data_IF_224120483590
#
_entry.id   IF_224120483590
#
_cell.length_a   1.000
_cell.length_b   1.000
_cell.length_c   1.000
_cell.angle_alpha   90.00
_cell.angle_beta   90.00
_cell.angle_gamma   90.00
#
_symmetry.space_group_name_H-M   'P 1'
#
loop_
_entity.id
_entity.type
_entity.pdbx_description
1 polymer ?
#
# COMPACT_ATOMS: atom_id res chain seq x y z
N UNK A 1 -26.13 7.03 63.65
CA UNK A 1 -26.11 7.19 62.00
C UNK A 1 -26.89 6.35 61.56
N UNK A 2 -28.42 6.96 60.89
CA UNK A 2 -28.14 7.84 59.68
C UNK A 2 -27.76 7.16 58.52
N UNK A 3 -28.10 6.91 57.37
CA UNK A 3 -29.73 6.82 56.90
C UNK A 3 -29.91 5.93 55.39
N UNK A 4 -30.73 6.32 54.96
CA UNK A 4 -31.33 5.41 53.84
C UNK A 4 -30.87 5.55 52.61
N UNK A 5 -30.72 4.29 51.97
CA UNK A 5 -30.79 3.91 50.28
C UNK A 5 -29.82 4.81 48.86
N UNK A 6 -29.46 4.27 48.41
CA UNK A 6 -29.65 3.85 47.03
C UNK A 6 -29.47 2.83 46.25
N UNK A 7 -30.51 2.12 45.82
CA UNK A 7 -30.41 1.15 44.22
C UNK A 7 -29.87 2.02 43.32
N UNK A 8 -28.74 2.02 42.35
CA UNK A 8 -28.77 2.24 41.22
C UNK A 8 -28.61 0.66 40.05
N UNK A 9 -29.59 0.83 39.43
CA UNK A 9 -29.30 -0.12 38.50
C UNK A 9 -28.45 0.36 37.60
N UNK A 10 -27.43 -0.19 37.21
CA UNK A 10 -26.72 -0.04 36.19
C UNK A 10 -27.64 -0.64 35.19
N UNK A 11 -28.67 0.05 34.34
CA UNK A 11 -29.45 0.13 32.90
C UNK A 11 -28.14 -0.56 32.18
N UNK A 12 -27.71 -1.64 31.62
CA UNK A 12 -27.16 -2.17 30.18
C UNK A 12 -28.04 -1.44 29.84
N UNK A 13 -27.65 -0.28 28.97
CA UNK A 13 -28.51 -0.04 27.62
C UNK A 13 -27.29 -0.33 26.63
N UNK A 14 -27.68 -1.87 26.64
CA UNK A 14 -27.50 -2.78 25.30
C UNK A 14 -28.06 -1.59 24.36
N UNK A 15 -27.69 -0.79 23.41
CA UNK A 15 -27.85 0.03 22.60
C UNK A 15 -27.66 -0.94 21.44
N UNK A 16 -28.93 -1.63 21.08
CA UNK A 16 -29.50 -2.68 20.23
C UNK A 16 -28.95 -1.63 18.67
N UNK A 17 -27.22 -1.86 18.75
CA UNK A 17 -26.92 -1.20 17.28
C UNK A 17 -27.69 -1.59 16.07
N UNK A 18 -28.46 -1.25 15.72
CA UNK A 18 -29.03 -1.00 14.72
C UNK A 18 -28.13 -1.61 13.59
N UNK A 19 -28.08 -2.82 13.14
CA UNK A 19 -27.35 -3.11 11.75
C UNK A 19 -27.60 -2.53 10.81
N UNK A 20 -26.81 -1.23 10.29
CA UNK A 20 -26.94 -0.16 9.35
C UNK A 20 -27.20 -0.66 7.92
N UNK A 21 -28.09 -0.70 7.00
CA UNK A 21 -28.18 -1.42 5.89
C UNK A 21 -27.93 -0.28 4.85
N UNK A 22 -27.61 -0.08 3.91
CA UNK A 22 -27.70 0.95 2.67
C UNK A 22 -27.11 0.14 1.51
N UNK A 23 -28.24 0.24 0.56
CA UNK A 23 -28.22 -0.08 -1.22
C UNK A 23 -27.96 -1.52 -1.28
N UNK A 24 -28.76 -2.13 0.00
CA UNK A 24 -28.49 -3.82 0.16
C UNK A 24 -27.88 -4.68 0.82
N UNK A 25 -25.97 -3.54 1.00
CA UNK A 25 -25.30 -4.19 2.02
C UNK A 25 -25.59 -3.54 3.32
N UNK A 26 -25.10 -4.78 4.31
CA UNK A 26 -24.78 -4.44 5.99
C UNK A 26 -23.66 -4.10 6.16
N UNK A 27 -23.55 -3.21 6.91
CA UNK A 27 -22.53 -2.84 7.37
C UNK A 27 -21.54 -3.50 8.40
N UNK A 28 -20.27 -3.94 8.49
CA UNK A 28 -19.27 -4.24 9.27
C UNK A 28 -18.14 -3.24 9.76
N UNK A 29 -18.20 -3.09 11.19
CA UNK A 29 -17.47 -2.12 11.85
C UNK A 29 -15.77 -2.72 11.61
N UNK A 30 -14.89 -2.01 11.44
CA UNK A 30 -13.61 -1.82 11.54
C UNK A 30 -12.90 -1.64 12.34
N UNK A 31 -12.12 -2.37 13.06
CA UNK A 31 -11.36 -2.37 14.19
C UNK A 31 -9.92 -2.26 14.09
N UNK A 32 -9.02 -1.79 14.58
CA UNK A 32 -7.87 -1.73 14.79
C UNK A 32 -7.42 -3.10 15.10
N UNK A 33 -6.75 -4.35 14.96
CA UNK A 33 -6.27 -4.78 15.47
C UNK A 33 -5.16 -4.70 16.37
N UNK A 34 -5.11 -5.54 17.04
CA UNK A 34 -3.82 -5.44 18.42
C UNK A 34 -2.59 -5.76 17.56
N UNK A 35 -1.86 -5.51 18.19
CA UNK A 35 -0.20 -5.53 18.01
C UNK A 35 0.27 -7.06 18.28
N UNK A 36 0.73 -7.85 17.35
CA UNK A 36 1.20 -9.18 17.87
C UNK A 36 2.61 -8.94 19.00
N UNK A 37 2.60 -10.27 19.97
CA UNK A 37 3.39 -9.46 20.71
C UNK A 37 4.90 -10.15 20.34
N UNK A 38 4.65 -11.48 19.80
CA UNK A 38 5.99 -12.27 18.61
C UNK A 38 6.30 -11.37 17.41
N UNK A 39 7.32 -10.64 17.87
CA UNK A 39 7.89 -9.93 16.35
C UNK A 39 9.46 -10.11 16.59
N UNK A 40 9.83 -11.93 16.70
CA UNK A 40 10.98 -11.65 16.44
C UNK A 40 11.40 -12.55 15.36
N UNK A 41 12.37 -13.00 14.94
CA UNK A 41 13.29 -13.30 13.53
C UNK A 41 12.31 -14.98 13.39
N UNK A 42 11.28 -14.94 12.33
CA UNK A 42 10.67 -16.54 11.94
C UNK A 42 11.34 -16.91 11.18
N UNK A 43 11.58 -18.06 10.71
CA UNK A 43 11.19 -18.58 8.97
C UNK A 43 9.85 -19.43 8.40
N UNK A 44 9.87 -18.52 7.35
CA UNK A 44 9.07 -18.35 6.51
C UNK A 44 9.12 -18.89 5.26
N UNK A 45 9.10 -19.94 4.51
CA UNK A 45 6.97 -20.59 5.08
C UNK A 45 7.22 -21.59 6.06
N UNK A 46 5.83 -21.35 7.09
CA UNK A 46 6.08 -22.16 7.89
C UNK A 46 4.29 -23.32 7.10
N UNK A 47 4.63 -24.37 7.85
CA UNK A 47 3.98 -25.13 7.18
C UNK A 47 2.00 -25.06 7.48
N UNK A 48 1.50 -24.14 8.76
CA UNK A 48 0.49 -23.51 8.75
C UNK A 48 0.03 -22.58 7.11
N UNK A 49 1.25 -22.12 6.57
CA UNK A 49 0.41 -21.52 5.70
C UNK A 49 1.27 -21.63 4.04
N UNK A 50 1.44 -23.15 3.74
CA UNK A 50 1.29 -23.31 2.43
C UNK A 50 0.94 -22.36 1.49
N UNK A 51 1.96 -23.03 0.43
CA UNK A 51 1.83 -22.16 -1.09
C UNK A 51 0.66 -22.96 -1.34
N UNK A 52 -0.17 -22.11 -2.33
CA UNK A 52 -1.36 -22.37 -3.18
C UNK A 52 -1.24 -21.43 -4.17
N UNK A 53 -1.36 -21.85 -5.56
CA UNK A 53 -1.32 -21.34 -6.76
C UNK A 53 -2.63 -20.67 -6.69
N UNK A 54 -2.78 -18.98 -7.08
CA UNK A 54 -4.22 -18.78 -7.12
C UNK A 54 -5.22 -19.23 -8.22
N UNK A 55 -6.57 -19.57 -7.67
CA UNK A 55 -7.19 -19.97 -9.30
C UNK A 55 -7.87 -18.66 -9.67
N UNK A 56 -8.14 -19.21 -11.30
CA UNK A 56 -8.76 -18.19 -12.04
C UNK A 56 -9.64 -16.79 -11.31
N UNK A 57 -10.31 -17.13 -10.55
CA UNK A 57 -11.11 -16.17 -9.96
C UNK A 57 -10.51 -15.42 -8.45
N UNK A 58 -9.11 -16.03 -8.64
CA UNK A 58 -8.69 -15.03 -7.51
C UNK A 58 -7.39 -14.26 -7.62
N UNK A 59 -8.04 -13.00 -6.72
CA UNK A 59 -7.49 -11.43 -7.40
C UNK A 59 -5.93 -11.34 -7.12
N UNK A 60 -5.34 -11.14 -8.04
CA UNK A 60 -3.68 -10.44 -7.75
C UNK A 60 -3.24 -9.47 -8.35
N UNK A 61 -2.91 -8.39 -7.81
CA UNK A 61 -2.46 -7.13 -8.40
C UNK A 61 -1.47 -6.75 -8.60
N UNK A 62 -0.53 -5.43 -8.30
CA UNK A 62 0.29 -5.04 -8.39
C UNK A 62 1.38 -4.99 -7.38
N UNK A 63 1.15 -5.30 -6.15
CA UNK A 63 2.01 -5.68 -4.99
C UNK A 63 2.19 -7.28 -4.94
N UNK A 64 3.64 -7.33 -5.25
CA UNK A 64 4.30 -8.35 -4.85
C UNK A 64 3.87 -9.30 -3.71
N UNK A 65 4.00 -8.23 -2.55
CA UNK A 65 4.11 -8.62 -0.99
C UNK A 65 2.41 -9.58 -0.70
N UNK A 66 1.26 -8.44 -1.31
CA UNK A 66 0.21 -9.11 -1.27
C UNK A 66 0.01 -10.49 -2.09
N UNK A 67 0.15 -10.82 -3.25
CA UNK A 67 0.36 -11.88 -3.79
C UNK A 67 0.75 -13.20 -3.15
N UNK A 68 2.14 -12.71 -2.52
CA UNK A 68 2.64 -14.02 -1.75
C UNK A 68 1.47 -13.76 -0.48
N UNK A 69 0.96 -13.00 0.51
CA UNK A 69 0.51 -13.41 1.57
C UNK A 69 -0.85 -14.17 1.08
N UNK A 70 -1.57 -13.87 0.15
CA UNK A 70 -2.70 -14.38 -0.80
C UNK A 70 -2.45 -16.17 -1.18
N UNK A 71 -1.60 -15.54 -1.80
CA UNK A 71 -0.81 -17.71 -1.98
C UNK A 71 -0.42 -18.40 -0.94
N UNK A 72 -0.29 -17.79 0.19
CA UNK A 72 0.78 -18.57 1.35
C UNK A 72 -0.89 -18.41 2.39
N UNK A 73 -1.78 -17.83 2.01
CA UNK A 73 -3.03 -17.63 2.83
C UNK A 73 -3.46 -16.88 4.55
N UNK A 74 -2.08 -15.88 4.45
CA UNK A 74 -2.06 -14.89 5.23
C UNK A 74 -3.27 -14.01 5.20
N UNK A 75 -3.69 -13.87 4.18
CA UNK A 75 -4.89 -13.19 4.11
C UNK A 75 -5.69 -13.92 3.16
N UNK A 76 -7.18 -13.61 2.96
CA UNK A 76 -7.94 -13.95 2.27
C UNK A 76 -7.37 -14.84 0.64
N UNK A 77 -7.49 -16.21 0.75
CA UNK A 77 -6.90 -16.91 -0.94
C UNK A 77 -7.47 -16.06 -1.93
N UNK A 78 -8.67 -15.78 -2.17
CA UNK A 78 -9.63 -14.97 -3.45
C UNK A 78 -8.84 -13.62 -3.41
N UNK A 79 -7.91 -13.14 -2.76
CA UNK A 79 -7.95 -11.96 -2.42
C UNK A 79 -8.87 -10.74 -2.66
N UNK A 80 -9.79 -10.72 -1.92
CA UNK A 80 -10.62 -10.06 -1.23
C UNK A 80 -10.75 -9.96 0.28
N UNK A 81 -9.99 -9.01 0.92
CA UNK A 81 -9.78 -9.19 2.35
C UNK A 81 -10.16 -7.89 3.18
N UNK A 82 -10.39 -7.92 4.33
CA UNK A 82 -10.45 -7.02 5.18
C UNK A 82 -9.30 -6.11 5.63
N UNK A 83 -9.74 -4.89 6.14
CA UNK A 83 -8.58 -4.36 6.84
C UNK A 83 -7.81 -4.74 8.11
N UNK A 84 -8.41 -5.53 8.85
CA UNK A 84 -7.70 -6.59 9.83
C UNK A 84 -6.68 -7.63 9.32
N UNK A 85 -7.37 -7.80 8.21
CA UNK A 85 -6.58 -9.25 8.05
C UNK A 85 -5.52 -8.76 6.96
N UNK A 86 -5.50 -8.03 6.38
CA UNK A 86 -4.08 -7.45 5.14
C UNK A 86 -3.15 -6.99 6.55
N UNK A 87 -3.73 -6.41 7.55
CA UNK A 87 -3.27 -5.67 8.77
C UNK A 87 -2.20 -6.29 9.12
N UNK A 88 -2.93 -7.54 9.91
CA UNK A 88 -2.41 -9.04 10.43
C UNK A 88 -1.32 -9.31 9.55
N UNK A 89 -1.76 -9.96 8.61
CA UNK A 89 -1.21 -10.49 7.72
C UNK A 89 0.38 -10.08 7.06
N UNK A 90 0.74 -8.64 7.12
CA UNK A 90 1.87 -8.13 6.66
C UNK A 90 2.64 -8.18 7.88
N UNK A 91 2.23 -8.06 9.29
CA UNK A 91 2.70 -7.88 10.56
C UNK A 91 3.50 -9.22 10.62
N UNK A 92 2.18 -10.39 10.50
CA UNK A 92 3.00 -12.07 10.92
C UNK A 92 3.82 -12.09 9.57
N UNK A 93 3.56 -12.01 8.47
CA UNK A 93 4.49 -12.97 7.38
C UNK A 93 5.72 -12.13 7.36
N UNK A 94 5.89 -10.49 7.22
CA UNK A 94 6.92 -10.06 6.87
C UNK A 94 7.29 -8.90 7.90
N UNK A 95 6.71 -9.07 8.99
CA UNK A 95 6.89 -8.26 10.49
C UNK A 95 7.08 -6.57 10.06
N UNK A 96 6.38 -5.96 9.25
CA UNK A 96 5.81 -4.40 8.92
C UNK A 96 5.35 -4.10 10.61
N UNK A 97 5.63 -3.12 10.88
CA UNK A 97 5.49 -2.11 11.73
C UNK A 97 3.78 -1.64 11.97
N UNK A 98 3.35 -2.67 13.00
CA UNK A 98 1.54 -2.40 12.82
C UNK A 98 1.08 -1.05 12.58
N UNK A 99 1.64 -0.28 12.85
CA UNK A 99 1.07 1.27 12.39
C UNK A 99 1.27 2.01 11.17
N UNK A 100 2.44 1.59 10.60
CA UNK A 100 2.97 1.49 9.16
C UNK A 100 1.73 0.82 8.01
N UNK A 101 1.81 -0.40 8.40
CA UNK A 101 1.08 -1.58 7.85
C UNK A 101 -0.02 -1.18 7.46
N UNK A 102 -1.08 -0.23 8.83
CA UNK A 102 -2.27 -0.46 9.00
C UNK A 102 -2.66 1.00 8.23
N UNK A 103 -1.79 2.19 8.17
CA UNK A 103 -1.54 2.71 7.21
C UNK A 103 -1.87 2.89 5.83
N UNK A 104 -0.97 2.10 5.50
CA UNK A 104 -1.30 1.56 4.20
C UNK A 104 -2.38 1.07 3.82
N UNK A 105 -2.87 -0.10 4.57
CA UNK A 105 -4.21 -0.62 4.37
C UNK A 105 -5.47 -0.16 4.40
N UNK A 106 -5.35 1.30 5.44
CA UNK A 106 -6.71 2.38 5.67
C UNK A 106 -6.80 3.38 4.68
N UNK A 107 -5.25 3.68 3.74
CA UNK A 107 -5.32 4.23 2.68
C UNK A 107 -5.88 3.71 1.50
N UNK A 108 -5.69 2.92 1.05
CA UNK A 108 -5.89 1.58 0.25
C UNK A 108 -7.74 1.55 0.51
N UNK A 109 -8.25 1.22 1.38
CA UNK A 109 -9.75 0.79 2.05
C UNK A 109 -10.49 2.31 1.58
N UNK A 110 -10.23 3.34 1.92
CA UNK A 110 -10.32 4.51 1.64
C UNK A 110 -10.71 5.18 -0.03
N UNK A 111 -9.45 4.43 -0.57
CA UNK A 111 -9.21 5.21 -2.05
C UNK A 111 -9.84 4.09 -2.87
N UNK A 112 -9.44 3.28 -2.89
CA UNK A 112 -10.00 1.54 -3.59
C UNK A 112 -10.76 0.67 -2.92
N UNK A 113 -11.25 0.04 -2.17
CA UNK A 113 -11.73 -0.34 -1.23
C UNK A 113 -13.51 0.15 -0.91
N UNK A 114 -13.92 -1.03 0.22
CA UNK A 114 -15.61 -0.54 0.61
C UNK A 114 -15.02 -0.34 1.92
N UNK A 115 -15.17 0.57 3.19
CA UNK A 115 -14.87 0.64 4.38
C UNK A 115 -16.48 0.32 4.52
N UNK A 116 -17.73 0.65 4.36
CA UNK A 116 -19.05 0.22 4.39
C UNK A 116 -19.07 -1.53 4.94
N UNK A 117 -18.28 -2.43 3.93
CA UNK A 117 -18.48 -3.61 4.28
C UNK A 117 -17.24 -4.13 4.63
N UNK A 118 -16.33 -3.40 4.96
CA UNK A 118 -14.81 -3.60 5.07
C UNK A 118 -13.85 -4.77 4.44
N UNK A 119 -14.10 -4.38 3.12
CA UNK A 119 -13.65 -5.58 1.86
C UNK A 119 -12.61 -4.61 0.95
N UNK A 120 -11.49 -4.87 0.32
CA UNK A 120 -10.74 -4.49 -1.01
C UNK A 120 -10.30 -5.79 -1.37
N UNK A 121 -10.49 -5.55 -2.86
CA UNK A 121 -9.29 -6.29 -3.63
C UNK A 121 -8.19 -6.10 -3.86
N UNK A 122 -7.16 -6.99 -3.58
CA UNK A 122 -5.91 -6.75 -3.97
C UNK A 122 -5.59 -6.57 -5.33
N UNK A 123 -6.52 -7.41 -6.42
CA UNK A 123 -6.29 -7.07 -7.77
C UNK A 123 -7.01 -5.85 -8.23
N UNK A 124 -7.86 -6.08 -9.28
CA UNK A 124 -8.50 -5.31 -9.95
C UNK A 124 -10.23 -5.28 -9.37
N UNK A 125 -10.77 -4.97 -10.10
CA UNK A 125 -12.84 -4.98 -9.59
C UNK A 125 -12.53 -6.21 -9.34
N UNK A 126 -13.99 -6.46 -8.46
CA UNK A 126 -14.09 -7.92 -7.93
C UNK A 126 -15.83 -7.49 -7.42
N UNK A 127 -16.58 -8.49 -7.84
CA UNK A 127 -17.90 -8.26 -7.41
C UNK A 127 -18.20 -8.73 -5.73
N UNK A 128 -17.13 -9.20 -4.85
CA UNK A 128 -17.03 -9.03 -3.95
C UNK A 128 -16.85 -7.81 -3.01
N UNK A 129 -16.34 -6.95 -3.88
CA UNK A 129 -16.23 -5.33 -3.22
C UNK A 129 -17.08 -4.62 -3.91
N UNK A 130 -18.45 -4.36 -3.24
CA UNK A 130 -19.33 -3.53 -4.21
C UNK A 130 -19.44 -2.35 -3.64
N UNK A 131 -20.03 -1.83 -4.91
CA UNK A 131 -19.92 -0.09 -4.55
C UNK A 131 -20.09 0.72 -3.23
N UNK A 132 -19.95 1.76 -3.17
CA UNK A 132 -19.76 2.04 -1.52
C UNK A 132 -21.29 2.88 -2.05
N UNK A 133 -21.95 2.77 -0.44
CA UNK A 133 -23.02 2.68 -0.82
C UNK A 133 -23.64 4.54 -0.84
N UNK A 134 -24.40 5.15 -1.18
CA UNK A 134 -25.11 6.24 -1.63
C UNK A 134 -23.96 7.09 -2.57
N UNK A 135 -24.01 6.02 -3.45
CA UNK A 135 -23.30 6.35 -4.87
C UNK A 135 -22.10 6.73 -4.62
N UNK A 136 -21.21 6.87 -3.21
CA UNK A 136 -20.16 7.93 -3.38
C UNK A 136 -19.20 7.15 -3.93
N UNK A 137 -18.51 8.25 -5.22
CA UNK A 137 -17.59 8.09 -5.87
C UNK A 137 -17.56 7.08 -6.57
N UNK A 138 -18.71 7.07 -7.67
CA UNK A 138 -19.45 6.29 -8.40
C UNK A 138 -17.56 5.88 -8.91
N UNK A 139 -17.23 4.06 -9.08
CA UNK A 139 -16.30 3.91 -9.77
C UNK A 139 -15.23 3.47 -8.82
N UNK A 140 -15.16 3.95 -7.38
CA UNK A 140 -14.34 3.93 -6.46
C UNK A 140 -13.69 2.65 -5.72
N UNK A 141 -14.84 1.82 -5.59
CA UNK A 141 -13.96 0.50 -5.68
C UNK A 141 -13.73 -0.31 -6.96
N UNK A 142 -11.94 -0.40 -7.30
CA UNK A 142 -11.55 -0.95 -8.46
C UNK A 142 -10.30 -1.93 -7.65
N UNK A 143 -10.15 -1.68 -6.17
CA UNK A 143 -9.43 -2.89 -5.86
C UNK A 143 -8.03 -1.96 -5.92
N UNK A 144 -6.47 -2.77 -5.57
CA UNK A 144 -5.27 -2.01 -5.42
C UNK A 144 -4.65 -1.74 -6.93
N UNK A 145 -5.18 -2.40 -8.02
CA UNK A 145 -4.98 -2.37 -9.43
C UNK A 145 -5.64 -1.35 -10.02
N UNK A 146 -6.52 -0.73 -9.29
CA UNK A 146 -6.68 0.16 -10.40
C UNK A 146 -5.75 1.68 -10.46
N UNK A 147 -5.87 1.82 -11.49
CA UNK A 147 -4.59 3.45 -11.97
C UNK A 147 -5.06 4.54 -11.54
N UNK A 148 -3.89 5.11 -11.13
CA UNK A 148 -4.15 6.58 -10.63
C UNK A 148 -4.53 5.91 -9.14
N UNK A 149 -4.16 7.47 -7.88
CA UNK A 149 -4.39 7.40 -6.43
C UNK A 149 -3.33 6.54 -5.90
N UNK A 150 -2.84 5.40 -6.13
CA UNK A 150 -2.06 4.25 -5.41
C UNK A 150 -1.53 3.79 -6.29
N UNK A 151 -1.80 2.93 -7.29
CA UNK A 151 -0.98 2.40 -8.32
C UNK A 151 -0.96 3.82 -9.13
N UNK A 152 0.13 3.35 -9.75
CA UNK A 152 0.55 4.33 -11.40
C UNK A 152 2.23 3.89 -11.74
N UNK A 153 2.33 5.18 -12.28
CA UNK A 153 2.87 5.08 -13.10
C UNK A 153 4.96 4.57 -13.06
N UNK A 154 5.69 4.19 -14.07
CA UNK A 154 7.17 4.00 -13.20
C UNK A 154 7.60 2.45 -12.28
N UNK A 155 6.55 1.97 -12.31
CA UNK A 155 6.49 0.68 -11.36
C UNK A 155 7.74 -0.32 -11.86
N UNK A 156 8.48 -1.06 -10.71
CA UNK A 156 9.59 -1.85 -11.30
C UNK A 156 9.59 -3.03 -12.19
N UNK A 157 8.23 -3.63 -12.07
CA UNK A 157 8.14 -5.11 -12.37
C UNK A 157 6.69 -5.08 -13.51
N UNK A 158 5.70 -3.95 -13.29
CA UNK A 158 4.39 -4.18 -14.34
C UNK A 158 4.66 -2.83 -14.99
N UNK A 159 4.13 -2.73 -16.10
CA UNK A 159 4.34 -1.58 -17.33
C UNK A 159 2.97 -0.59 -16.74
N UNK A 160 3.39 0.74 -17.37
CA UNK A 160 2.37 1.82 -16.99
C UNK A 160 1.11 1.73 -17.76
N UNK A 161 -0.02 2.01 -17.32
CA UNK A 161 -1.39 1.33 -17.43
C UNK A 161 -1.82 1.80 -19.28
N UNK A 162 -1.21 3.52 -19.30
CA UNK A 162 -1.54 3.48 -20.89
C UNK A 162 -0.89 3.30 -21.97
N UNK A 163 0.09 1.90 -21.56
CA UNK A 163 1.19 1.57 -22.60
C UNK A 163 1.47 0.21 -22.05
N UNK A 164 0.96 -0.86 -21.00
CA UNK A 164 0.99 -2.27 -21.03
C UNK A 164 -0.24 -2.48 -19.76
N UNK A 165 0.18 -3.29 -19.38
CA UNK A 165 -0.35 -4.31 -17.74
C UNK A 165 0.11 -3.67 -16.60
N UNK A 166 -0.62 -2.81 -16.40
CA UNK A 166 0.02 -2.65 -14.79
C UNK A 166 -0.50 -3.34 -13.41
N UNK A 167 -0.66 -4.27 -13.79
CA UNK A 167 -1.09 -5.39 -12.42
C UNK A 167 -0.24 -6.52 -12.80
N UNK A 168 0.03 -7.34 -13.49
CA UNK A 168 0.65 -8.90 -13.78
C UNK A 168 2.22 -8.55 -13.88
N UNK A 169 2.91 -9.54 -13.64
CA UNK A 169 4.32 -9.71 -13.71
C UNK A 169 4.95 -9.44 -14.80
N UNK A 170 6.01 -8.57 -15.74
CA UNK A 170 6.47 -8.53 -16.66
C UNK A 170 8.20 -9.12 -16.88
N UNK A 171 8.16 -10.48 -17.29
CA UNK A 171 9.28 -10.86 -17.78
C UNK A 171 10.54 -9.30 -18.29
N UNK A 172 9.99 -8.73 -18.77
CA UNK A 172 10.65 -8.00 -19.60
C UNK A 172 11.46 -6.89 -19.19
N UNK A 173 10.71 -6.46 -17.83
CA UNK A 173 11.25 -5.00 -17.34
C UNK A 173 12.15 -6.02 -15.66
N UNK A 174 11.77 -6.74 -15.15
CA UNK A 174 12.80 -7.90 -14.83
C UNK A 174 13.75 -8.33 -14.78
N UNK A 175 14.05 -8.39 -16.40
CA UNK A 175 15.03 -9.00 -16.80
C UNK A 175 16.15 -7.86 -17.54
N UNK A 176 15.48 -6.64 -17.33
CA UNK A 176 16.54 -5.22 -17.06
C UNK A 176 16.41 -5.00 -15.96
N UNK A 177 15.86 -5.51 -15.00
CA UNK A 177 16.46 -4.95 -13.44
C UNK A 177 17.43 -5.83 -12.97
N UNK A 178 17.55 -7.38 -13.58
CA UNK A 178 19.12 -7.78 -13.53
C UNK A 178 19.94 -7.09 -14.33
N UNK A 179 19.87 -6.68 -15.14
CA UNK A 179 20.91 -6.31 -15.95
C UNK A 179 21.52 -4.62 -14.82
N UNK A 180 20.54 -3.83 -14.14
CA UNK A 180 21.07 -2.93 -13.25
C UNK A 180 21.65 -3.69 -12.00
N UNK A 181 20.83 -4.61 -11.39
CA UNK A 181 21.80 -5.53 -10.54
C UNK A 181 23.33 -6.02 -11.36
N UNK A 182 23.47 -7.01 -12.54
CA UNK A 182 24.40 -7.22 -12.48
C UNK A 182 25.77 -6.19 -12.54
N UNK A 183 25.71 -4.77 -12.87
CA UNK A 183 25.88 -3.66 -13.09
C UNK A 183 26.87 -3.05 -11.42
N UNK A 184 25.73 -2.92 -10.40
CA UNK A 184 26.08 -2.20 -9.69
C UNK A 184 25.73 -2.68 -8.03
N UNK A 185 25.26 -4.83 -8.43
CA UNK A 185 25.06 -5.63 -7.14
C UNK A 185 26.07 -5.71 -6.16
N UNK A 186 26.15 -6.39 -5.39
CA UNK A 186 27.36 -6.75 -4.18
C UNK A 186 27.19 -7.95 -4.33
N UNK A 187 28.43 -8.80 -4.08
CA UNK A 187 28.52 -10.10 -4.45
C UNK A 187 28.43 -10.91 -3.54
N UNK A 188 27.40 -12.20 -3.44
CA UNK A 188 26.63 -12.91 -2.13
C UNK A 188 27.13 -13.89 -2.77
N UNK A 189 26.42 -14.93 -1.83
CA UNK A 189 26.64 -16.27 -1.54
C UNK A 189 26.71 -16.99 -2.84
N UNK A 190 25.37 -16.68 -3.76
CA UNK A 190 25.28 -16.71 -5.11
C UNK A 190 26.10 -16.53 -6.19
N UNK A 191 27.25 -15.50 -6.01
CA UNK A 191 28.28 -15.51 -6.67
C UNK A 191 28.49 -14.22 -7.08
N UNK A 192 28.83 -13.24 -7.87
CA UNK A 192 28.94 -12.11 -7.66
C UNK A 192 27.94 -11.07 -8.57
N UNK A 193 27.86 -9.75 -8.17
CA UNK A 193 26.71 -9.07 -8.17
C UNK A 193 25.43 -9.61 -8.22
N UNK A 194 25.06 -10.33 -7.12
CA UNK A 194 24.05 -10.97 -6.74
C UNK A 194 23.30 -10.39 -5.61
N UNK A 195 23.58 -9.54 -4.76
CA UNK A 195 22.75 -8.68 -3.26
C UNK A 195 22.18 -7.39 -4.24
N UNK A 196 21.36 -7.03 -4.08
CA UNK A 196 20.36 -5.84 -4.32
C UNK A 196 20.57 -5.02 -3.22
N UNK A 197 21.15 -3.83 -3.52
CA UNK A 197 21.92 -2.65 -2.77
C UNK A 197 20.83 -1.55 -3.11
N UNK A 198 21.41 -0.30 -2.63
CA UNK A 198 20.25 1.33 -2.93
C UNK A 198 21.26 1.47 -4.60
N UNK A 199 22.21 1.40 -4.35
CA UNK A 199 22.92 1.70 -5.74
C UNK A 199 22.28 1.03 -7.19
N UNK A 200 21.62 -0.53 -7.05
CA UNK A 200 21.22 -1.18 -7.55
C UNK A 200 19.38 -0.44 -8.15
N UNK A 201 18.93 -0.67 -6.71
CA UNK A 201 17.84 0.51 -6.91
C UNK A 201 17.41 1.57 -7.44
N UNK A 202 18.33 2.42 -7.24
CA UNK A 202 18.74 3.58 -7.49
C UNK A 202 18.76 3.41 -9.51
N UNK A 203 19.52 2.84 -10.02
CA UNK A 203 19.64 1.94 -11.27
C UNK A 203 18.34 1.88 -12.17
N UNK A 204 17.83 1.29 -11.21
CA UNK A 204 16.13 1.09 -11.69
C UNK A 204 15.64 1.79 -12.02
N UNK A 205 15.04 2.64 -10.95
CA UNK A 205 14.27 3.83 -10.31
C UNK A 205 14.40 4.70 -11.99
N UNK A 206 16.12 5.24 -11.74
CA UNK A 206 16.10 5.85 -13.15
C UNK A 206 15.90 5.65 -14.11
N UNK A 207 15.63 4.16 -14.67
CA UNK A 207 15.73 3.93 -15.63
C UNK A 207 14.02 4.10 -16.44
N UNK A 208 13.63 3.12 -15.18
CA UNK A 208 12.12 2.74 -15.66
C UNK A 208 11.33 4.51 -15.54
N UNK A 209 11.57 5.51 -14.77
CA UNK A 209 11.53 6.78 -14.75
C UNK A 209 11.37 7.81 -16.21
N UNK A 210 12.77 7.13 -16.95
CA UNK A 210 13.17 7.26 -18.27
C UNK A 210 12.60 7.05 -19.05
N UNK A 211 12.23 5.88 -19.42
CA UNK A 211 11.55 5.31 -19.74
C UNK A 211 10.18 5.29 -20.15
N UNK A 212 9.29 5.14 -18.50
CA UNK A 212 7.99 5.30 -18.94
C UNK A 212 7.65 6.85 -19.29
N UNK A 213 8.74 8.14 -18.90
CA UNK A 213 8.21 9.17 -18.89
C UNK A 213 8.79 9.16 -20.84
N UNK A 214 9.43 8.90 -21.07
CA UNK A 214 9.53 8.65 -23.00
C UNK A 214 8.37 7.89 -23.35
N UNK A 215 8.17 6.68 -23.16
CA UNK A 215 7.08 5.90 -23.81
C UNK A 215 5.48 6.28 -23.73
N UNK A 216 5.43 6.76 -22.21
CA UNK A 216 3.98 6.86 -21.79
C UNK A 216 3.28 8.52 -21.83
N UNK A 217 2.40 8.44 -23.21
CA UNK A 217 1.47 10.16 -23.37
C UNK A 217 0.76 10.21 -22.39
N UNK A 218 0.60 9.48 -21.23
CA UNK A 218 -0.51 9.64 -19.99
C UNK A 218 0.68 10.13 -18.82
N UNK A 219 1.78 9.63 -18.68
CA UNK A 219 2.69 9.53 -17.68
C UNK A 219 2.36 10.84 -16.53
N UNK A 220 1.86 10.01 -15.56
CA UNK A 220 1.56 10.83 -14.06
C UNK A 220 2.31 10.47 -13.28
N UNK A 221 3.32 11.24 -12.59
CA UNK A 221 3.96 10.78 -11.37
C UNK A 221 3.03 11.97 -10.26
N UNK A 222 2.19 11.61 -9.51
CA UNK A 222 1.91 12.18 -8.69
C UNK A 222 2.16 12.62 -7.57
N UNK A 223 1.92 13.46 -6.60
CA UNK A 223 3.08 13.33 -5.07
C UNK A 223 2.80 12.27 -4.40
N UNK A 224 1.74 11.52 -4.24
CA UNK A 224 1.76 10.52 -3.34
C UNK A 224 2.18 9.46 -4.33
N UNK A 225 2.38 9.13 -5.88
CA UNK A 225 3.11 8.27 -6.24
C UNK A 225 4.58 8.50 -6.15
N UNK A 226 4.68 9.53 -6.39
CA UNK A 226 6.37 9.82 -6.15
C UNK A 226 6.80 9.28 -4.80
N UNK A 227 6.03 9.66 -3.72
CA UNK A 227 6.61 8.41 -2.36
C UNK A 227 6.54 7.55 -2.41
N UNK A 228 5.41 7.25 -3.36
CA UNK A 228 5.10 6.09 -3.71
C UNK A 228 6.04 4.66 -3.76
N UNK A 229 6.10 5.29 -5.08
CA UNK A 229 7.31 4.23 -6.06
C UNK A 229 8.73 3.87 -5.26
N UNK A 230 9.02 5.12 -4.43
CA UNK A 230 10.42 4.93 -4.07
C UNK A 230 10.32 4.53 -2.42
N UNK A 231 9.57 4.60 -1.71
CA UNK A 231 9.02 3.39 -0.84
C UNK A 231 9.12 2.10 -1.16
N UNK A 232 8.32 1.95 -2.25
CA UNK A 232 8.11 0.32 -3.19
C UNK A 232 9.69 -0.36 -3.26
N UNK A 233 10.67 0.49 -3.48
CA UNK A 233 12.03 0.22 -3.88
C UNK A 233 12.38 -0.05 -2.62
N UNK A 234 12.41 0.81 -2.03
CA UNK A 234 12.80 0.20 -0.38
C UNK A 234 12.63 -0.56 0.16
N UNK A 235 11.08 -1.74 0.24
CA UNK A 235 10.67 -2.66 0.72
C UNK A 235 11.63 -4.03 0.28
N UNK A 236 12.19 -3.96 -1.57
CA UNK A 236 12.76 -4.70 -1.87
C UNK A 236 13.91 -4.50 -0.46
N UNK A 237 14.67 -3.70 -0.33
CA UNK A 237 16.09 -3.78 0.55
C UNK A 237 15.55 -4.08 1.68
N UNK A 238 14.31 -3.72 2.21
CA UNK A 238 14.07 -3.72 3.70
C UNK A 238 13.40 -4.73 4.16
N UNK A 239 11.94 -5.07 3.27
CA UNK A 239 11.20 -5.69 3.78
C UNK A 239 11.43 -7.40 3.47
N UNK A 240 12.37 -7.54 1.51
CA UNK A 240 12.37 -8.61 1.29
C UNK A 240 13.69 -9.68 1.66
N UNK A 241 14.39 -8.19 2.07
CA UNK A 241 15.78 -8.77 2.70
C UNK A 241 15.40 -9.97 3.33
N UNK A 242 16.29 -11.32 3.76
CA UNK A 242 16.55 -12.28 4.30
C UNK A 242 16.68 -11.80 5.56
N UNK A 243 15.79 -11.82 6.88
CA UNK A 243 16.48 -11.47 8.44
C UNK A 243 17.61 -11.89 8.95
N UNK A 244 17.67 -13.53 8.23
CA UNK A 244 19.44 -14.01 9.27
C UNK A 244 20.23 -12.46 8.35
N UNK A 245 20.46 -12.60 7.36
CA UNK A 245 21.79 -12.19 6.48
C UNK A 245 21.51 -10.43 6.42
N UNK A 246 20.57 -9.88 6.71
CA UNK A 246 19.61 -8.80 6.01
C UNK A 246 20.11 -8.46 4.44
N UNK A 247 19.92 -9.27 3.73
CA UNK A 247 19.97 -9.55 2.11
C UNK A 247 18.93 -9.46 1.10
N UNK A 248 19.02 -9.20 0.31
CA UNK A 248 17.91 -8.93 -1.01
C UNK A 248 18.45 -9.68 -2.03
N UNK A 249 18.89 -10.88 -2.17
CA UNK A 249 19.22 -11.79 -3.07
C UNK A 249 18.61 -12.10 -4.53
N UNK A 250 19.30 -12.32 -5.25
CA UNK A 250 18.51 -12.55 -6.93
C UNK A 250 17.43 -13.49 -6.58
N UNK A 251 17.93 -14.69 -6.20
CA UNK A 251 16.84 -15.89 -5.78
C UNK A 251 15.99 -15.51 -5.17
N UNK A 252 16.07 -14.88 -3.70
CA UNK A 252 15.01 -14.10 -3.10
C UNK A 252 14.21 -13.23 -3.55
N UNK A 253 14.85 -12.22 -4.74
CA UNK A 253 13.95 -11.14 -5.12
C UNK A 253 13.05 -11.99 -6.47
N UNK A 254 13.47 -12.92 -7.18
CA UNK A 254 13.24 -13.52 -8.26
C UNK A 254 12.13 -14.59 -7.71
N UNK A 255 11.63 -15.05 -6.15
CA UNK A 255 10.69 -15.81 -5.83
C UNK A 255 9.79 -14.76 -5.42
N UNK A 256 10.22 -13.44 -5.37
CA UNK A 256 8.99 -12.48 -4.75
C UNK A 256 8.53 -12.04 -5.61
N UNK A 257 8.87 -11.80 -6.67
CA UNK A 257 8.30 -10.86 -7.55
C UNK A 257 7.91 -12.15 -9.15
N UNK A 258 8.41 -12.95 -9.45
CA UNK A 258 8.27 -14.01 -11.02
C UNK A 258 7.27 -14.91 -9.82
N UNK A 259 7.90 -15.60 -8.84
CA UNK A 259 7.18 -16.92 -8.34
C UNK A 259 5.74 -16.60 -7.35
N UNK A 260 5.77 -15.34 -6.88
CA UNK A 260 4.96 -14.78 -5.80
C UNK A 260 4.93 -15.72 -4.50
N UNK A 261 6.38 -16.63 -4.33
CA UNK A 261 6.37 -17.12 -2.81
C UNK A 261 7.63 -16.74 -2.14
N UNK A 262 6.89 -17.32 -0.70
CA UNK A 262 8.16 -16.86 0.37
C UNK A 262 9.51 -18.19 -0.29
N UNK A 263 10.53 -17.91 -0.38
CA UNK A 263 11.91 -18.55 -0.96
C UNK A 263 12.19 -19.47 0.76
N UNK A 264 12.57 -20.79 0.38
CA UNK A 264 12.94 -21.48 0.88
C UNK A 264 13.80 -21.28 2.12
N UNK A 265 14.14 -21.27 3.13
CA UNK A 265 14.92 -20.92 4.61
C UNK A 265 14.88 -19.49 4.59
N UNK A 266 14.03 -18.25 3.90
CA UNK A 266 13.96 -17.12 4.02
C UNK A 266 12.94 -16.99 5.62
N UNK A 267 13.43 -15.87 6.56
CA UNK A 267 13.05 -15.11 7.63
C UNK A 267 12.82 -13.62 7.61
N UNK A 268 11.77 -13.57 7.89
CA UNK A 268 10.80 -12.18 8.52
C UNK A 268 12.19 -11.33 9.26
N UNK A 269 12.28 -9.82 9.37
CA UNK A 269 13.24 -9.17 10.14
C UNK A 269 12.90 -9.67 11.47
N UNK A 270 14.05 -9.38 12.25
CA UNK A 270 14.41 -9.88 13.80
C UNK A 270 13.28 -8.75 14.46
N UNK A 271 12.55 -8.04 14.21
CA UNK A 271 11.82 -6.87 14.28
C UNK A 271 11.24 -5.95 14.05
N UNK A 272 10.17 -5.39 14.10
CA UNK A 272 9.34 -4.63 13.27
C UNK A 272 10.32 -3.80 12.40
N UNK A 273 10.03 -3.89 11.21
CA UNK A 273 10.42 -2.92 9.75
C UNK A 273 9.21 -1.33 9.45
N UNK A 274 10.07 -0.74 10.56
CA UNK A 274 9.13 0.77 10.57
C UNK A 274 9.38 1.48 9.25
N UNK A 275 8.20 2.40 9.33
CA UNK A 275 8.23 3.45 7.76
C UNK A 275 9.30 4.01 7.84
N UNK A 276 9.74 4.85 9.13
CA UNK A 276 11.25 6.01 9.11
C UNK A 276 12.26 4.78 8.65
N UNK A 277 12.58 3.87 8.71
CA UNK A 277 13.94 2.87 8.32
C UNK A 277 13.37 2.94 6.73
N UNK A 278 12.23 2.30 6.55
CA UNK A 278 11.95 2.70 4.67
C UNK A 278 12.36 4.05 4.35
N UNK A 279 11.64 4.83 4.29
CA UNK A 279 11.86 6.16 4.51
C UNK A 279 13.20 6.72 4.36
N UNK A 280 14.03 5.95 5.24
CA UNK A 280 15.71 6.22 5.05
C UNK A 280 16.60 5.59 3.96
N UNK A 281 16.11 4.49 3.98
CA UNK A 281 16.46 4.12 2.45
C UNK A 281 15.42 4.61 1.53
N UNK A 282 14.48 4.96 1.33
CA UNK A 282 13.95 5.34 -0.02
C UNK A 282 14.68 6.62 -0.13
N UNK A 283 14.78 7.69 0.79
CA UNK A 283 15.75 8.70 0.31
C UNK A 283 16.94 8.57 0.05
N UNK A 284 17.98 7.48 0.20
CA UNK A 284 18.99 7.11 -0.44
C UNK A 284 19.05 7.27 -1.95
N UNK A 285 18.11 6.06 -2.50
CA UNK A 285 17.57 5.71 -3.54
C UNK A 285 17.23 7.03 -4.34
N UNK A 286 16.64 8.09 -3.66
CA UNK A 286 16.14 8.76 -4.61
C UNK A 286 17.25 10.38 -4.49
N UNK A 287 17.98 10.26 -3.69
CA UNK A 287 19.08 11.26 -3.97
C UNK A 287 20.33 10.44 -5.02
N UNK A 288 20.18 9.59 -5.68
CA UNK A 288 21.02 9.34 -6.74
C UNK A 288 20.90 9.73 -8.18
N UNK A 289 19.02 10.11 -8.22
CA UNK A 289 18.41 10.00 -9.25
C UNK A 289 18.08 11.61 -9.79
N UNK A 290 18.19 11.48 -11.34
CA UNK A 290 18.02 12.84 -11.24
C UNK A 290 16.60 13.69 -10.94
N UNK A 291 17.09 14.94 -10.11
CA UNK A 291 16.14 15.55 -9.89
C UNK A 291 14.93 15.75 -10.18
N UNK A 292 14.99 16.22 -11.43
CA UNK A 292 13.85 16.35 -12.18
C UNK A 292 12.86 14.92 -13.05
N UNK A 293 13.61 14.38 -12.60
CA UNK A 293 12.34 12.89 -12.51
C UNK A 293 11.83 12.23 -11.20
N UNK A 294 12.58 12.99 -10.19
CA UNK A 294 11.97 12.70 -8.34
C UNK A 294 10.60 13.85 -7.88
N UNK A 295 10.26 14.74 -8.93
CA UNK A 295 9.24 15.46 -8.82
C UNK A 295 7.88 15.04 -8.88
N UNK A 296 6.78 15.89 -8.34
CA UNK A 296 5.46 15.51 -8.98
C UNK A 296 5.31 16.08 -10.65
N UNK A 297 5.35 15.35 -11.83
CA UNK A 297 5.45 15.47 -13.25
C UNK A 297 4.11 14.91 -13.86
N UNK A 298 3.44 15.27 -15.29
CA UNK A 298 3.16 14.70 -16.00
C UNK A 298 3.84 15.38 -17.37
N UNK A 299 3.31 14.38 -18.13
CA UNK A 299 3.44 14.63 -19.36
C UNK A 299 2.47 15.81 -20.32
N UNK A 300 2.77 16.36 -21.07
CA UNK A 300 1.67 17.35 -21.79
C UNK A 300 1.48 16.54 -23.09
N UNK A 301 1.18 17.32 -24.14
CA UNK A 301 0.61 16.44 -25.00
C UNK A 301 1.55 16.42 -26.29
N UNK A 302 2.77 17.22 -25.76
CA UNK A 302 3.96 16.82 -27.27
C UNK A 302 5.20 15.57 -25.98
N UNK A 303 4.64 15.01 -24.93
CA UNK A 303 5.30 14.21 -24.52
C UNK A 303 6.52 15.15 -23.71
N UNK A 304 6.49 16.43 -23.54
CA UNK A 304 7.35 17.14 -22.63
C UNK A 304 6.89 16.82 -20.86
N UNK A 305 7.60 16.25 -19.84
CA UNK A 305 7.26 16.45 -18.58
C UNK A 305 7.47 17.89 -17.84
N UNK A 306 6.37 17.97 -17.48
CA UNK A 306 5.95 19.53 -17.04
C UNK A 306 5.60 18.95 -15.75
N UNK A 307 6.14 19.74 -14.33
CA UNK A 307 5.61 19.57 -13.26
C UNK A 307 4.26 20.41 -12.64
N UNK A 308 3.65 19.33 -11.90
CA UNK A 308 2.10 19.56 -11.25
C UNK A 308 2.28 20.90 -10.67
N UNK A 309 1.20 21.24 -10.59
CA UNK A 309 0.83 22.59 -9.72
C UNK A 309 0.56 22.15 -8.29
N UNK A 310 1.49 22.75 -7.25
CA UNK A 310 1.76 22.90 -6.26
C UNK A 310 0.37 22.85 -5.38
N UNK A 311 0.04 22.10 -4.38
CA UNK A 311 -1.15 21.99 -3.68
C UNK A 311 -1.36 23.90 -3.24
N UNK A 312 -2.63 23.74 -3.00
CA UNK A 312 -2.66 25.42 -2.07
C UNK A 312 -2.03 25.28 -0.58
N UNK A 313 -1.40 26.93 -0.24
CA UNK A 313 -1.22 26.65 1.14
C UNK A 313 -2.20 26.09 2.17
N UNK A 314 -1.57 25.70 3.33
CA UNK A 314 -0.06 25.60 3.68
C UNK A 314 0.78 24.20 3.52
N UNK A 315 -0.37 23.33 2.40
CA UNK A 315 0.56 22.16 1.95
C UNK A 315 1.38 22.34 0.78
N UNK A 316 1.47 23.71 0.40
CA UNK A 316 3.42 23.52 -0.40
C UNK A 316 4.70 23.95 0.04
N UNK A 317 4.57 23.55 1.58
CA UNK A 317 5.88 23.75 1.86
C UNK A 317 6.69 22.93 1.75
N UNK A 318 6.31 21.26 1.90
CA UNK A 318 7.63 20.37 1.38
C UNK A 318 6.81 19.26 0.99
N UNK A 319 7.36 18.19 0.36
CA UNK A 319 6.80 17.21 -0.34
C UNK A 319 6.10 16.03 1.21
N UNK A 320 6.20 16.06 2.14
CA UNK A 320 5.47 15.52 3.27
C UNK A 320 4.00 16.04 3.20
N UNK A 321 3.85 17.70 3.23
CA UNK A 321 2.41 18.40 2.72
C UNK A 321 2.02 18.09 1.96
N UNK A 322 2.66 17.92 0.69
CA UNK A 322 2.14 17.38 -0.87
C UNK A 322 1.79 16.27 -0.58
N UNK A 323 2.47 15.49 -0.33
CA UNK A 323 1.72 13.64 -0.13
C UNK A 323 0.40 13.79 0.69
N UNK A 324 0.93 13.95 1.98
CA UNK A 324 -0.80 14.43 3.23
C UNK A 324 -1.59 14.89 2.25
N UNK A 325 -1.20 16.30 1.78
CA UNK A 325 -2.77 16.89 1.08
C UNK A 325 -3.09 15.95 -0.47
N UNK A 326 -2.50 15.50 -1.20
CA UNK A 326 -2.46 14.22 -2.22
C UNK A 326 -3.71 13.19 -1.99
N UNK A 327 -3.01 12.42 -0.52
CA UNK A 327 -3.85 11.12 -0.42
C UNK A 327 -4.86 11.24 -0.18
N UNK A 328 -5.40 12.60 0.55
CA UNK A 328 -6.75 13.03 1.18
C UNK A 328 -7.58 13.59 -0.08
N UNK A 329 -6.95 14.32 -1.44
CA UNK A 329 -7.28 14.10 -2.71
C UNK A 329 -7.54 13.29 -3.24
N UNK A 330 -7.65 11.69 -2.91
CA UNK A 330 -7.88 10.82 -3.67
C UNK A 330 -9.00 10.12 -3.16
N UNK A 331 -9.36 10.35 -1.90
CA UNK A 331 -10.50 9.83 -0.94
C UNK A 331 -11.62 10.59 -1.56
N UNK A 332 -12.54 10.19 -2.00
CA UNK A 332 -14.10 10.28 -2.53
C UNK A 332 -14.73 11.22 -1.30
N UNK A 333 -15.29 12.84 -1.60
CA UNK A 333 -15.67 13.64 -0.63
C UNK A 333 -17.06 13.04 0.17
N UNK A 334 -17.38 12.60 -0.77
CA UNK A 334 -18.92 11.69 -0.08
C UNK A 334 -18.76 11.15 1.16
N UNK A 335 -17.31 10.58 1.65
CA UNK A 335 -16.87 9.63 2.72
C UNK A 335 -16.84 10.65 4.08
N UNK A 336 -16.71 12.10 3.87
CA UNK A 336 -16.84 13.13 4.86
C UNK A 336 -17.95 13.33 5.56
N UNK A 337 -19.43 12.96 4.53
CA UNK A 337 -20.49 12.96 4.80
C UNK A 337 -21.87 11.82 5.50
N UNK A 338 -20.82 10.70 5.69
CA UNK A 338 -21.50 9.71 5.79
C UNK A 338 -22.12 9.59 7.34
N UNK A 339 -22.66 8.42 7.93
CA UNK A 339 -23.50 8.53 9.15
C UNK A 339 -23.40 7.30 9.48
N UNK A 340 -23.43 6.77 10.56
CA UNK A 340 -23.76 5.54 11.41
C UNK A 340 -22.33 4.47 11.69
N UNK A 341 -22.45 3.26 11.47
CA UNK A 341 -21.29 2.64 11.24
C UNK A 341 -20.18 3.19 9.87
N UNK A 342 -20.89 3.16 8.93
CA UNK A 342 -19.88 3.87 8.14
C UNK A 342 -19.37 4.94 8.17
N UNK A 343 -19.68 6.08 9.49
CA UNK A 343 -18.85 7.42 10.07
C UNK A 343 -18.04 6.76 10.71
N UNK A 344 -18.16 5.69 12.12
CA UNK A 344 -17.13 5.38 12.43
C UNK A 344 -15.79 4.45 11.94
N UNK A 345 -15.95 4.08 11.16
CA UNK A 345 -15.05 3.22 10.12
C UNK A 345 -13.98 4.12 9.05
N UNK A 346 -14.87 5.13 8.62
CA UNK A 346 -14.10 6.49 7.98
C UNK A 346 -13.15 7.34 8.78
N UNK A 347 -13.99 7.04 10.16
CA UNK A 347 -13.17 8.41 11.17
C UNK A 347 -12.09 7.49 11.81
N UNK A 348 -12.39 6.16 11.89
CA UNK A 348 -10.69 5.22 12.16
C UNK A 348 -10.08 5.17 11.12
N UNK A 349 -10.28 4.86 10.27
CA UNK A 349 -9.27 4.80 9.09
C UNK A 349 -8.83 5.72 8.53
N UNK A 350 -9.19 6.90 8.62
CA UNK A 350 -9.05 8.42 8.93
C UNK A 350 -7.64 8.91 10.04
N UNK A 351 -8.17 8.36 10.55
CA UNK A 351 -7.47 8.54 12.23
C UNK A 351 -6.05 7.92 12.11
N UNK A 352 -5.74 6.53 11.23
CA UNK A 352 -4.72 5.94 10.74
C UNK A 352 -3.90 6.77 10.19
N UNK A 353 -4.69 6.94 9.43
CA UNK A 353 -3.61 7.90 8.52
C UNK A 353 -2.92 9.21 9.15
N UNK A 354 -3.64 9.43 9.47
CA UNK A 354 -3.43 10.94 10.41
C UNK A 354 -1.96 10.43 11.06
N UNK A 355 -2.26 9.72 11.95
CA UNK A 355 -1.67 9.66 12.83
C UNK A 355 0.04 9.11 12.14
N UNK A 356 0.30 8.36 10.79
CA UNK A 356 1.10 8.44 10.45
C UNK A 356 1.86 8.85 9.58
N UNK A 357 1.03 10.06 9.10
CA UNK A 357 1.69 10.88 8.14
C UNK A 357 1.27 12.14 8.21
N UNK A 358 0.48 12.93 8.97
CA UNK A 358 -0.13 14.15 9.06
C UNK A 358 1.27 15.04 9.85
N UNK A 359 1.92 15.87 9.07
CA UNK A 359 2.92 16.50 9.11
C UNK A 359 2.71 17.74 10.37
N UNK A 360 3.53 17.90 11.39
CA UNK A 360 3.21 19.23 11.99
C UNK A 360 3.18 20.40 11.89
N UNK A 361 4.03 20.09 10.40
CA UNK A 361 3.99 22.21 9.75
C UNK A 361 3.09 22.24 9.18
N UNK A 362 2.20 21.51 8.29
CA UNK A 362 0.92 21.85 7.35
C UNK A 362 0.05 22.22 7.96
N UNK A 363 -0.23 21.71 9.53
CA UNK A 363 -1.09 21.84 10.94
C UNK A 363 -2.43 22.35 10.42
N UNK A 364 -3.36 21.09 9.35
CA UNK A 364 -4.48 21.89 9.17
C UNK A 364 -4.62 19.86 9.34
N UNK A 365 -5.72 19.63 9.83
CA UNK A 365 -6.68 17.75 9.64
C UNK A 365 -7.58 17.74 8.60
N UNK A 366 -7.06 17.07 7.99
CA UNK A 366 -7.62 16.84 6.30
C UNK A 366 -8.74 15.83 6.67
N UNK A 367 -10.25 15.91 5.44
CA UNK A 367 -11.31 15.50 5.71
C UNK A 367 -11.22 14.30 4.27
N UNK A 368 -11.61 13.82 3.94
CA UNK A 368 -11.69 13.46 1.89
C UNK A 368 -12.41 14.08 1.36
N UNK A 369 -11.65 14.74 0.24
CA UNK A 369 -12.12 16.12 -0.38
C UNK A 369 -12.17 15.69 -2.29
N UNK A 370 -11.71 13.88 -2.36
CA UNK A 370 -11.03 14.18 -3.87
C UNK A 370 -12.80 13.87 -4.25
N UNK A 371 -12.23 13.81 -5.63
CA UNK A 371 -13.17 14.50 -6.67
C UNK A 371 -14.56 13.44 -6.36
N UNK A 372 -15.73 14.04 -6.20
CA UNK A 372 -17.11 13.27 -6.16
C UNK A 372 -17.16 12.30 -7.69
N UNK A 373 -16.78 11.66 -7.99
CA UNK A 373 -17.26 11.28 -9.50
C UNK A 373 -18.44 10.60 -9.86
N UNK A 374 -19.02 11.34 -10.93
CA UNK A 374 -20.45 11.33 -11.58
C UNK A 374 -20.52 10.27 -11.89
#
# INVERSE_FOLDING_TARGET
MRFLTLLSLFFLHAVNAQVQVLDGQTATLISFPAAPTDTGLKQIPDAAHPFIAPGPDDQRGPCPAMNILANHGYISRNGVSTFEEITLGVVEAFNLEINFGAFIVAGNMLIRGNPFVNKISIGGVSSLVPPLPGGIGSNVTGGIAKHGGFEGDASMTRADAAIGDNKDFQDILYDLDLLSLGKFGDDGPEGPNTIFNVQTMTAMKQRNLQMDQMADPEYHFTPIRTVGAFLEAAFVLGIFANGTTNQSSISTIGSFFRNQTFPENWHRAAGPVTGGFLSAISANIQAGIDPNLTVAAHNDASGNLVPDTPPPAPFNIDGGCEFYYDLFSNMPAGLANVTGVFKQNVDLLTSVVRAAIAPPECNQTLVPFGPPVN
#
